data_IF_993199083427
#
_entry.id   IF_993199083427
#
_cell.length_a   1.000
_cell.length_b   1.000
_cell.length_c   1.000
_cell.angle_alpha   90.00
_cell.angle_beta   90.00
_cell.angle_gamma   90.00
#
_symmetry.space_group_name_H-M   'P 1'
#
loop_
_entity.id
_entity.type
_entity.pdbx_description
1 polymer ?
#
# COMPACT_ATOMS: atom_id res chain seq x y z
N UNK A 1 -7.26 -21.91 -25.87
CA UNK A 1 -6.73 -21.25 -24.79
C UNK A 1 -6.28 -19.98 -25.31
N UNK A 2 -5.17 -19.50 -25.91
CA UNK A 2 -4.59 -18.21 -26.07
C UNK A 2 -5.86 -17.12 -26.05
N UNK A 3 -6.75 -17.78 -27.54
CA UNK A 3 -7.46 -16.40 -27.63
C UNK A 3 -8.36 -16.41 -26.73
N UNK A 4 -9.07 -16.95 -26.38
CA UNK A 4 -10.06 -16.42 -24.76
C UNK A 4 -8.77 -15.49 -24.06
N UNK A 5 -7.86 -15.73 -23.82
CA UNK A 5 -6.96 -14.90 -22.75
C UNK A 5 -6.84 -13.55 -23.22
N UNK A 6 -6.58 -14.26 -24.73
CA UNK A 6 -6.84 -12.44 -25.65
C UNK A 6 -7.71 -11.51 -25.37
N UNK A 7 -9.36 -12.27 -26.08
CA UNK A 7 -10.17 -11.24 -26.00
C UNK A 7 -10.56 -10.94 -24.23
N UNK A 8 -10.07 -11.86 -23.73
CA UNK A 8 -10.74 -11.27 -22.13
C UNK A 8 -9.69 -9.89 -21.88
N UNK A 9 -8.43 -9.92 -22.07
CA UNK A 9 -7.16 -9.45 -21.67
C UNK A 9 -7.65 -7.84 -22.93
N UNK A 10 -8.44 -7.91 -23.98
CA UNK A 10 -8.70 -6.89 -24.90
C UNK A 10 -9.87 -5.89 -24.07
N UNK A 11 -11.04 -7.06 -24.36
CA UNK A 11 -12.32 -6.33 -23.25
C UNK A 11 -12.24 -5.67 -22.00
N UNK A 12 -11.09 -6.09 -20.94
CA UNK A 12 -10.32 -4.81 -19.52
C UNK A 12 -9.55 -3.96 -20.25
N UNK A 13 -8.81 -3.70 -21.16
CA UNK A 13 -7.73 -2.97 -21.45
C UNK A 13 -8.50 -2.02 -21.98
N UNK A 14 -9.84 -1.99 -22.79
CA UNK A 14 -10.86 -0.87 -23.27
C UNK A 14 -11.77 -0.21 -22.20
N UNK A 15 -11.23 -1.03 -21.17
CA UNK A 15 -12.28 -0.52 -20.01
C UNK A 15 -11.51 -0.39 -19.15
N UNK A 16 -10.11 -0.04 -19.04
CA UNK A 16 -9.21 0.25 -17.58
C UNK A 16 -9.25 1.50 -17.36
N UNK A 17 -9.05 1.59 -16.39
CA UNK A 17 -9.39 2.73 -15.79
C UNK A 17 -8.40 3.03 -14.45
N UNK A 18 -7.32 3.42 -14.23
CA UNK A 18 -5.41 3.67 -13.46
C UNK A 18 -6.08 4.80 -12.59
N UNK A 19 -6.38 5.97 -13.22
CA UNK A 19 -6.56 7.46 -12.60
C UNK A 19 -7.51 8.00 -12.66
N UNK A 20 -7.88 8.14 -14.07
CA UNK A 20 -8.90 9.26 -14.20
C UNK A 20 -10.58 9.11 -13.94
N UNK A 21 -10.42 7.84 -13.31
CA UNK A 21 -12.40 7.62 -12.76
C UNK A 21 -13.17 8.12 -13.95
N UNK A 22 -12.93 8.29 -14.98
CA UNK A 22 -14.07 8.64 -15.94
C UNK A 22 -15.12 7.99 -16.74
N UNK A 23 -14.66 6.80 -16.28
CA UNK A 23 -15.56 5.26 -16.99
C UNK A 23 -16.80 4.98 -15.70
N UNK A 24 -17.32 5.59 -14.41
CA UNK A 24 -17.40 5.17 -13.56
C UNK A 24 -19.08 6.07 -13.97
N UNK A 25 -19.81 5.32 -13.71
CA UNK A 25 -21.48 5.80 -13.54
C UNK A 25 -21.48 6.69 -12.31
N UNK A 26 -20.94 7.10 -11.34
CA UNK A 26 -21.05 7.70 -10.00
C UNK A 26 -20.06 8.96 -9.77
N UNK A 27 -20.12 10.02 -10.94
CA UNK A 27 -18.79 10.87 -10.66
C UNK A 27 -19.56 11.45 -9.78
N UNK A 28 -20.91 12.16 -8.89
CA UNK A 28 -21.24 12.26 -8.32
C UNK A 28 -20.60 12.03 -6.36
N UNK A 29 -20.18 10.92 -6.93
CA UNK A 29 -19.70 10.23 -5.18
C UNK A 29 -17.75 10.78 -5.27
N UNK A 30 -17.37 11.70 -3.82
CA UNK A 30 -16.29 12.42 -4.29
C UNK A 30 -15.58 10.95 -3.85
N UNK A 31 -15.39 10.08 -3.32
CA UNK A 31 -14.81 8.89 -3.83
C UNK A 31 -13.88 8.54 -4.67
N UNK A 32 -14.57 9.13 -5.95
CA UNK A 32 -13.84 8.98 -7.47
C UNK A 32 -13.02 9.52 -7.89
N UNK A 33 -12.71 11.08 -6.77
CA UNK A 33 -11.35 11.51 -6.85
C UNK A 33 -10.06 10.86 -6.25
N UNK A 34 -10.21 9.65 -5.58
CA UNK A 34 -9.32 8.95 -5.55
C UNK A 34 -8.42 8.71 -6.58
N UNK A 35 -8.71 7.82 -8.11
CA UNK A 35 -7.66 8.14 -8.78
C UNK A 35 -7.02 9.12 -8.93
N UNK A 36 -6.96 10.70 -9.37
CA UNK A 36 -6.62 11.59 -9.57
C UNK A 36 -6.20 12.24 -8.97
N UNK A 37 -6.31 12.11 -7.70
CA UNK A 37 -5.95 12.25 -6.59
C UNK A 37 -4.05 11.55 -6.57
N UNK A 38 -4.61 10.09 -6.37
CA UNK A 38 -2.99 9.33 -6.34
C UNK A 38 -2.48 9.90 -7.48
N UNK A 39 -2.37 10.23 -8.52
CA UNK A 39 -1.36 10.23 -9.71
C UNK A 39 -0.95 11.44 -9.58
N UNK A 40 -1.49 12.64 -8.95
CA UNK A 40 -1.09 14.16 -8.02
C UNK A 40 -0.61 13.98 -7.01
N UNK A 41 -0.41 13.17 -5.83
CA UNK A 41 0.25 13.11 -4.56
C UNK A 41 1.51 11.90 -5.38
N UNK A 42 1.45 11.36 -5.92
CA UNK A 42 2.57 10.40 -6.87
C UNK A 42 3.41 11.42 -7.30
N UNK A 43 3.26 12.29 -8.12
CA UNK A 43 3.67 13.15 -9.24
C UNK A 43 4.69 14.45 -8.42
N UNK A 44 3.86 14.65 -7.15
CA UNK A 44 5.24 15.18 -6.11
C UNK A 44 5.74 14.64 -5.62
N UNK A 45 5.72 13.30 -5.04
CA UNK A 45 6.59 12.32 -4.17
C UNK A 45 7.23 12.22 -5.53
N UNK A 46 7.34 11.84 -6.79
CA UNK A 46 8.56 11.65 -7.92
C UNK A 46 9.16 13.04 -8.07
N UNK A 47 8.95 14.63 -8.49
CA UNK A 47 9.24 15.62 -8.80
C UNK A 47 10.22 15.72 -7.06
N UNK A 48 9.56 15.53 -6.24
CA UNK A 48 10.76 16.36 -4.86
C UNK A 48 11.67 15.02 -4.58
N UNK A 49 10.82 13.80 -4.79
CA UNK A 49 12.61 12.71 -4.91
C UNK A 49 13.51 13.23 -6.08
N UNK A 50 13.52 13.59 -7.11
CA UNK A 50 14.49 13.91 -7.98
C UNK A 50 14.90 15.42 -7.60
N UNK A 51 13.95 16.06 -6.62
CA UNK A 51 15.13 17.44 -5.93
C UNK A 51 15.95 16.94 -5.06
N UNK A 52 15.48 16.20 -4.27
CA UNK A 52 16.16 15.31 -2.83
C UNK A 52 17.17 14.76 -3.70
N UNK A 53 17.43 14.02 -4.48
CA UNK A 53 18.28 13.01 -5.31
C UNK A 53 19.69 14.14 -5.60
N UNK A 54 19.83 15.51 -5.57
CA UNK A 54 20.76 16.79 -5.88
C UNK A 54 21.72 16.68 -4.43
N UNK A 55 21.35 16.63 -3.61
CA UNK A 55 21.99 16.71 -2.36
C UNK A 55 22.00 15.27 -1.28
N UNK A 56 21.50 14.45 -1.39
CA UNK A 56 21.84 13.04 -1.07
C UNK A 56 22.93 12.37 -1.19
N UNK A 57 23.34 11.99 0.06
CA UNK A 57 25.11 10.78 -0.15
C UNK A 57 24.38 9.68 0.03
N UNK A 58 24.01 8.50 -0.78
CA UNK A 58 23.53 7.43 -0.46
C UNK A 58 24.79 6.05 -0.13
N UNK A 59 25.39 7.14 1.15
CA UNK A 59 26.68 6.34 1.60
C UNK A 59 26.51 6.15 3.40
N UNK A 60 26.96 5.02 3.71
CA UNK A 60 26.43 4.45 5.66
C UNK A 60 27.19 5.40 6.40
N UNK A 61 28.16 6.43 5.79
CA UNK A 61 28.91 7.71 6.69
C UNK A 61 27.90 8.94 6.51
N UNK A 62 27.44 9.08 4.99
CA UNK A 62 27.29 10.40 4.74
C UNK A 62 25.66 10.36 4.48
N UNK A 63 24.85 8.88 4.42
CA UNK A 63 23.31 9.88 4.46
C UNK A 63 22.68 10.17 5.12
N UNK A 64 22.63 9.88 6.77
CA UNK A 64 22.13 10.60 8.12
C UNK A 64 22.36 12.41 7.83
N UNK A 65 23.50 12.26 7.62
CA UNK A 65 24.29 13.73 7.81
C UNK A 65 23.54 14.50 6.48
N UNK A 66 23.77 13.95 5.00
CA UNK A 66 22.86 14.99 3.78
C UNK A 66 21.78 14.71 4.26
N UNK A 67 21.13 14.26 4.96
CA UNK A 67 19.63 13.90 5.17
C UNK A 67 19.26 15.44 6.27
N UNK A 68 20.17 15.69 7.41
CA UNK A 68 19.94 16.74 7.93
C UNK A 68 20.48 17.68 7.79
N UNK A 69 21.44 17.87 6.81
CA UNK A 69 21.90 19.42 5.90
C UNK A 69 20.96 19.50 5.01
N UNK A 70 20.20 18.93 4.58
CA UNK A 70 19.02 18.73 3.72
C UNK A 70 17.46 19.84 3.82
N UNK A 71 17.34 19.15 5.44
CA UNK A 71 16.27 19.57 6.57
C UNK A 71 16.68 20.70 7.32
N UNK A 72 18.12 21.14 7.53
CA UNK A 72 18.40 22.22 8.19
C UNK A 72 19.16 23.25 7.63
N UNK A 73 19.84 23.18 6.50
CA UNK A 73 20.50 24.05 5.78
C UNK A 73 20.49 24.38 4.29
N UNK A 74 20.28 23.70 3.72
CA UNK A 74 19.50 24.13 2.40
C UNK A 74 18.58 25.20 2.17
N UNK A 75 18.65 26.57 1.65
CA UNK A 75 17.38 27.58 0.83
C UNK A 75 16.81 27.73 1.89
N UNK A 76 17.71 28.47 2.79
CA UNK A 76 16.94 29.01 4.37
C UNK A 76 15.74 30.45 3.93
N UNK A 77 14.67 30.06 4.24
CA UNK A 77 13.94 31.08 3.34
C UNK A 77 13.75 32.33 5.08
N UNK A 78 13.20 33.30 4.43
CA UNK A 78 12.94 34.42 5.26
C UNK A 78 11.78 34.06 6.46
N UNK A 79 11.03 32.55 6.25
CA UNK A 79 9.67 32.51 7.18
C UNK A 79 10.47 31.89 8.20
N UNK A 80 9.81 31.75 9.67
CA UNK A 80 9.96 30.80 10.48
C UNK A 80 8.63 30.35 11.06
N UNK A 81 8.91 29.41 11.55
CA UNK A 81 7.52 28.37 11.93
C UNK A 81 7.73 27.66 13.56
N UNK A 82 7.41 28.36 14.56
CA UNK A 82 7.50 27.78 16.20
C UNK A 82 9.10 28.08 16.17
N UNK A 83 9.35 29.07 15.97
CA UNK A 83 11.06 29.38 16.50
C UNK A 83 12.36 28.75 15.50
N UNK A 84 11.63 28.03 14.58
CA UNK A 84 12.68 27.35 13.63
C UNK A 84 12.78 27.83 12.36
N UNK A 85 13.89 27.98 11.49
CA UNK A 85 13.52 28.32 10.01
C UNK A 85 13.01 27.49 9.06
N UNK A 86 12.57 27.79 8.26
CA UNK A 86 11.76 27.13 7.04
C UNK A 86 13.15 27.22 6.18
N UNK A 87 13.38 26.02 5.23
CA UNK A 87 14.12 25.92 4.64
C UNK A 87 13.58 25.17 3.67
N UNK A 88 14.08 25.38 1.88
CA UNK A 88 13.53 24.68 0.77
C UNK A 88 13.76 23.12 1.22
N UNK A 89 15.16 23.11 1.26
CA UNK A 89 15.18 21.28 1.68
C UNK A 89 14.33 20.76 2.66
N UNK A 90 13.94 21.45 3.90
CA UNK A 90 13.51 20.80 4.57
C UNK A 90 11.97 21.03 4.42
N UNK A 91 11.26 21.44 3.57
CA UNK A 91 9.73 21.83 3.01
C UNK A 91 9.82 20.71 1.90
N UNK A 92 10.99 20.50 0.66
CA UNK A 92 10.80 19.55 -0.05
C UNK A 92 11.10 18.12 0.88
N UNK A 93 11.92 18.04 1.69
CA UNK A 93 11.90 16.50 2.15
C UNK A 93 9.96 16.17 3.08
N UNK A 94 9.15 17.74 3.80
CA UNK A 94 8.24 17.48 4.01
C UNK A 94 6.89 17.18 2.97
N UNK A 95 7.40 17.45 1.77
CA UNK A 95 6.41 17.31 0.53
C UNK A 95 6.53 15.88 -0.02
N UNK A 96 7.83 15.28 0.16
CA UNK A 96 7.84 13.99 -0.49
C UNK A 96 7.37 13.15 0.86
N UNK A 97 7.50 13.44 1.84
CA UNK A 97 7.42 12.56 2.85
C UNK A 97 5.64 12.21 3.21
N UNK A 98 4.94 13.14 3.08
CA UNK A 98 3.54 13.86 3.44
C UNK A 98 3.18 13.06 1.62
N UNK A 99 3.56 13.68 1.17
CA UNK A 99 2.89 13.34 -0.29
C UNK A 99 2.80 11.65 -0.84
N UNK A 100 4.21 11.16 -0.14
CA UNK A 100 4.07 9.54 0.35
C UNK A 100 3.06 8.89 1.08
N UNK A 101 2.77 9.35 1.85
CA UNK A 101 1.47 9.05 3.30
C UNK A 101 0.44 9.29 2.54
N UNK A 102 0.13 10.25 1.95
CA UNK A 102 -0.80 10.99 0.93
C UNK A 102 -1.18 9.69 -0.22
N UNK A 103 -0.01 9.59 -1.18
CA UNK A 103 -0.72 8.42 -1.85
C UNK A 103 -0.60 6.97 -1.04
N UNK A 104 -0.45 6.29 -0.30
CA UNK A 104 -0.41 5.33 -0.03
C UNK A 104 -1.98 5.41 1.14
N UNK A 105 -2.25 6.05 1.25
CA UNK A 105 -3.60 6.35 2.13
C UNK A 105 -4.47 6.64 1.03
N UNK A 106 -4.33 7.20 0.10
CA UNK A 106 -5.72 7.21 -0.85
C UNK A 106 -5.75 5.94 -1.94
N UNK A 107 -4.28 5.36 -1.88
CA UNK A 107 -4.31 3.81 -2.60
C UNK A 107 -5.25 2.49 -1.76
N UNK A 108 -5.08 2.90 -0.26
CA UNK A 108 -5.99 2.02 0.85
C UNK A 108 -7.09 2.41 0.17
N UNK A 109 -7.48 3.64 0.18
CA UNK A 109 -9.01 3.85 0.66
C UNK A 109 -9.37 3.30 -0.98
N UNK A 110 -9.15 3.61 -2.06
CA UNK A 110 -9.92 3.20 -3.55
C UNK A 110 -9.65 2.12 -3.28
N UNK A 111 -8.83 1.39 -3.13
CA UNK A 111 -8.55 -0.31 -3.24
C UNK A 111 -10.26 -1.11 -1.61
N UNK A 112 -10.05 -0.32 -0.89
CA UNK A 112 -11.54 -0.76 0.06
C UNK A 112 -12.92 0.06 -0.78
N UNK A 113 -13.05 1.44 -1.31
CA UNK A 113 -14.39 1.41 -2.27
C UNK A 113 -14.10 0.34 -3.55
N UNK A 114 -13.06 0.23 -3.75
CA UNK A 114 -13.64 -1.29 -5.16
C UNK A 114 -13.69 -2.11 -4.58
N UNK A 115 -13.44 -2.70 -3.68
CA UNK A 115 -13.46 -4.04 -2.82
C UNK A 115 -15.17 -4.23 -2.23
N UNK A 116 -15.64 -3.28 -1.71
CA UNK A 116 -17.32 -3.11 -1.41
C UNK A 116 -18.07 -2.78 -2.02
N UNK A 117 -17.78 -2.02 -3.15
CA UNK A 117 -18.46 -1.47 -4.63
C UNK A 117 -18.56 -2.98 -5.72
N UNK A 118 -17.48 -4.12 -5.32
CA UNK A 118 -17.58 -5.14 -6.44
C UNK A 118 -17.17 -4.14 -7.89
N UNK A 119 -16.08 -3.21 -7.33
CA UNK A 119 -15.77 -2.78 -8.90
C UNK A 119 -14.64 -3.59 -9.64
N UNK A 120 -13.80 -4.76 -8.83
CA UNK A 120 -13.11 -5.19 -9.42
C UNK A 120 -13.91 -6.72 -9.97
N UNK A 121 -15.03 -6.60 -10.11
CA UNK A 121 -15.66 -7.85 -10.86
C UNK A 121 -15.90 -7.19 -12.54
N UNK A 122 -16.11 -8.42 -13.71
CA UNK A 122 -16.05 -8.13 -15.09
C UNK A 122 -17.06 -7.10 -15.35
N UNK A 123 -16.05 -5.76 -16.08
CA UNK A 123 -15.13 -5.80 -16.64
C UNK A 123 -13.79 -5.24 -15.99
N UNK A 124 -13.57 -4.91 -14.67
CA UNK A 124 -12.93 -4.40 -13.66
C UNK A 124 -11.95 -5.43 -13.03
N UNK A 125 -11.89 -6.47 -13.44
CA UNK A 125 -10.82 -7.28 -12.82
C UNK A 125 -9.20 -6.62 -13.12
N UNK A 126 -8.91 -6.41 -14.43
CA UNK A 126 -7.80 -6.02 -14.48
C UNK A 126 -6.86 -4.19 -13.92
N UNK A 127 -8.52 -3.29 -13.77
CA UNK A 127 -8.00 -2.03 -13.14
C UNK A 127 -7.60 -2.40 -11.66
N UNK A 128 -8.29 -3.70 -11.03
CA UNK A 128 -8.15 -3.81 -9.52
C UNK A 128 -7.23 -4.45 -9.15
N UNK A 129 -6.40 -5.60 -9.96
CA UNK A 129 -5.22 -6.15 -9.77
C UNK A 129 -4.12 -5.12 -10.33
N UNK A 130 -4.10 -3.98 -11.16
CA UNK A 130 -3.14 -2.96 -11.08
C UNK A 130 -3.31 -1.93 -10.58
N UNK A 131 -4.16 -1.38 -9.39
CA UNK A 131 -4.54 -0.73 -8.46
C UNK A 131 -3.66 -1.65 -6.99
N UNK A 132 -3.88 -3.17 -7.10
CA UNK A 132 -3.63 -3.72 -5.74
C UNK A 132 -2.30 -4.09 -5.89
N UNK A 133 -1.41 -4.19 -6.99
CA UNK A 133 -0.09 -4.01 -7.21
C UNK A 133 0.76 -2.89 -7.15
N UNK A 134 0.02 -2.02 -7.71
CA UNK A 134 0.85 -0.43 -7.20
C UNK A 134 0.70 -0.25 -5.79
N UNK A 135 -0.47 -0.51 -5.04
CA UNK A 135 -0.33 -0.80 -3.38
C UNK A 135 0.95 -1.77 -3.08
N UNK A 136 1.70 -2.29 -3.44
CA UNK A 136 2.61 -2.96 -3.23
C UNK A 136 3.66 -2.81 -3.55
N UNK A 137 3.63 -2.13 -4.90
CA UNK A 137 5.55 -1.09 -5.32
C UNK A 137 5.39 -0.19 -4.72
N UNK A 138 3.85 0.62 -4.19
CA UNK A 138 3.97 2.09 -3.53
C UNK A 138 4.99 1.34 -2.06
N UNK A 139 4.20 0.02 -1.35
CA UNK A 139 4.67 -0.18 -0.33
C UNK A 139 6.36 -0.21 -0.04
N UNK A 140 6.95 -1.25 -1.47
CA UNK A 140 7.97 -1.31 -1.32
C UNK A 140 8.75 -0.10 -1.83
N UNK A 141 8.55 0.68 -2.99
CA UNK A 141 8.90 2.04 -2.64
C UNK A 141 9.17 2.78 -1.31
N UNK A 142 8.35 2.85 -0.70
CA UNK A 142 8.06 2.90 0.76
C UNK A 142 9.07 3.09 1.72
N UNK A 143 9.48 1.40 1.75
CA UNK A 143 10.33 1.08 2.53
C UNK A 143 11.74 0.85 2.26
N UNK A 144 11.82 1.28 0.77
CA UNK A 144 13.21 1.45 0.49
C UNK A 144 13.62 2.60 0.62
N UNK A 145 12.68 3.75 0.42
CA UNK A 145 12.83 5.09 0.91
C UNK A 145 12.67 5.58 1.75
N UNK A 146 12.68 4.62 3.08
CA UNK A 146 12.79 5.02 3.98
C UNK A 146 14.27 4.29 4.72
N UNK A 147 14.30 3.50 4.70
CA UNK A 147 16.04 3.48 4.70
C UNK A 147 16.83 4.54 4.38
N UNK A 148 16.51 5.21 3.03
CA UNK A 148 17.56 6.95 3.00
C UNK A 148 17.88 7.41 3.84
N UNK A 149 16.94 7.76 5.37
CA UNK A 149 17.08 8.10 6.10
C UNK A 149 18.29 7.96 7.27
N UNK A 150 18.66 6.46 7.16
CA UNK A 150 19.58 5.78 7.99
C UNK A 150 19.75 6.10 9.73
N UNK A 151 18.55 6.41 10.06
CA UNK A 151 18.19 6.31 11.04
C UNK A 151 18.14 5.30 11.91
N UNK A 152 17.70 4.66 13.58
CA UNK A 152 17.23 3.84 14.09
C UNK A 152 16.51 3.11 13.65
N UNK A 153 15.38 3.54 13.79
CA UNK A 153 13.77 3.55 12.92
C UNK A 153 13.58 2.65 11.65
N UNK A 154 14.20 3.56 10.79
CA UNK A 154 14.64 2.94 9.92
C UNK A 154 15.47 1.94 9.23
N UNK A 155 16.92 1.60 9.94
CA UNK A 155 17.34 0.64 9.94
C UNK A 155 17.09 -0.56 10.37
N UNK A 156 16.57 -0.73 11.61
CA UNK A 156 15.82 -1.74 11.85
C UNK A 156 14.25 -2.15 11.20
N UNK A 157 13.62 -1.35 10.56
CA UNK A 157 12.48 -1.70 10.29
C UNK A 157 13.44 -2.73 9.04
N UNK A 158 13.92 -2.28 8.33
CA UNK A 158 14.34 -2.77 6.91
C UNK A 158 14.85 -4.00 7.32
N UNK A 159 15.59 -4.06 8.71
CA UNK A 159 16.05 -5.38 9.22
C UNK A 159 15.12 -6.60 9.26
N UNK A 160 14.15 -5.84 9.72
CA UNK A 160 13.21 -7.12 9.80
C UNK A 160 12.10 -7.42 8.34
N UNK A 161 11.92 -6.66 7.28
CA UNK A 161 11.44 -6.61 6.36
C UNK A 161 12.65 -7.69 5.56
N UNK A 162 13.72 -7.25 5.75
CA UNK A 162 14.34 -8.52 4.78
C UNK A 162 14.76 -9.38 4.74
N UNK A 163 14.50 -9.90 6.52
CA UNK A 163 14.70 -11.05 6.76
C UNK A 163 13.77 -11.87 6.73
N UNK A 164 12.28 -11.24 6.66
CA UNK A 164 10.86 -12.50 6.51
C UNK A 164 11.24 -13.66 5.30
N UNK A 165 11.80 -13.08 4.13
CA UNK A 165 11.76 -14.06 3.14
C UNK A 165 12.95 -14.93 3.52
N UNK A 166 13.31 -15.09 4.45
CA UNK A 166 14.28 -16.41 5.04
C UNK A 166 13.33 -17.56 5.34
N UNK A 167 12.34 -16.75 5.94
CA UNK A 167 11.25 -18.31 6.76
C UNK A 167 10.44 -19.08 5.71
N UNK A 168 10.38 -18.46 4.24
CA UNK A 168 10.06 -19.30 3.11
C UNK A 168 10.91 -20.53 3.16
N UNK A 169 12.06 -20.88 3.70
CA UNK A 169 13.42 -21.78 3.66
C UNK A 169 13.20 -22.76 4.85
N UNK A 170 12.24 -22.97 5.67
CA UNK A 170 12.11 -23.14 6.67
C UNK A 170 11.04 -24.75 5.87
N UNK A 171 10.16 -24.14 4.61
CA UNK A 171 9.02 -24.87 3.93
C UNK A 171 9.60 -26.58 3.54
N UNK A 172 9.26 -27.62 3.43
CA UNK A 172 9.99 -29.10 3.59
C UNK A 172 9.89 -29.36 1.92
N UNK A 173 9.41 -28.82 1.06
CA UNK A 173 9.66 -29.11 0.11
C UNK A 173 10.11 -27.51 -1.16
N UNK A 174 10.32 -26.58 -0.50
CA UNK A 174 11.23 -24.81 -1.32
C UNK A 174 11.93 -24.69 -0.32
N UNK A 175 12.68 -25.17 0.72
CA UNK A 175 13.56 -24.57 1.33
C UNK A 175 15.17 -25.65 1.43
N UNK A 176 15.08 -26.63 0.07
CA UNK A 176 15.99 -26.74 -0.10
C UNK A 176 16.85 -26.10 -0.98
N UNK A 177 15.47 -25.05 -1.75
CA UNK A 177 16.11 -24.57 -3.10
C UNK A 177 16.93 -23.18 -2.43
N UNK A 178 17.06 -22.88 -0.70
CA UNK A 178 17.21 -21.57 -0.56
C UNK A 178 16.57 -19.99 -1.22
N UNK A 179 15.15 -20.52 -2.03
CA UNK A 179 14.37 -19.20 -2.34
C UNK A 179 14.42 -17.85 -1.74
N UNK A 180 13.95 -18.01 -0.37
CA UNK A 180 14.03 -17.25 0.72
C UNK A 180 15.01 -16.27 0.79
N UNK A 181 16.49 -16.95 1.19
CA UNK A 181 17.30 -16.11 1.28
C UNK A 181 17.96 -15.73 0.08
N UNK A 182 17.85 -16.27 -1.57
CA UNK A 182 18.41 -15.49 -2.43
C UNK A 182 17.33 -14.13 -2.38
N UNK A 183 15.79 -14.21 -2.16
CA UNK A 183 15.48 -12.85 -2.46
C UNK A 183 16.37 -12.25 -1.00
N UNK A 184 16.06 -12.65 -0.19
CA UNK A 184 16.81 -11.65 0.99
C UNK A 184 18.09 -10.71 0.90
N UNK A 185 18.96 -12.06 -0.16
CA UNK A 185 20.66 -11.75 -0.49
C UNK A 185 20.17 -10.48 -1.46
N UNK A 186 19.75 -10.68 -2.44
CA UNK A 186 19.26 -9.82 -3.66
C UNK A 186 19.26 -8.39 -3.11
N UNK A 187 18.53 -8.21 -1.69
CA UNK A 187 18.26 -6.60 -1.43
C UNK A 187 18.92 -6.09 -0.59
N UNK A 188 19.61 -7.17 0.29
CA UNK A 188 20.71 -7.21 1.00
C UNK A 188 22.24 -6.57 0.66
N UNK A 189 22.16 -7.33 -0.09
CA UNK A 189 24.08 -7.30 -0.99
C UNK A 189 25.11 -7.74 -0.07
N UNK A 190 24.61 -8.67 1.18
CA UNK A 190 26.21 -8.49 1.94
C UNK A 190 25.23 -9.41 3.05
N UNK A 191 25.91 -9.98 4.07
CA UNK A 191 25.72 -10.33 5.13
C UNK A 191 24.90 -9.96 6.46
N UNK A 192 25.02 -8.43 6.01
CA UNK A 192 23.89 -7.74 6.92
C UNK A 192 23.50 -6.07 6.18
N UNK A 193 22.69 -5.45 6.99
CA UNK A 193 22.02 -4.03 6.28
C UNK A 193 23.17 -3.14 6.35
N UNK A 194 23.99 -3.03 5.42
CA UNK A 194 25.21 -1.88 5.12
C UNK A 194 25.18 -1.16 3.65
N UNK A 195 26.61 -0.65 3.46
CA UNK A 195 26.91 -0.21 2.27
C UNK A 195 26.00 -0.53 0.77
N UNK A 196 26.41 -2.25 0.97
CA UNK A 196 25.55 -2.78 -0.32
C UNK A 196 24.05 -2.04 -0.21
N UNK A 197 23.58 -2.26 1.02
CA UNK A 197 21.41 -2.14 1.09
C UNK A 197 21.17 -0.73 0.50
N UNK A 198 22.06 0.05 1.34
CA UNK A 198 21.43 1.60 0.90
C UNK A 198 22.14 1.93 -0.56
N UNK A 199 22.67 1.43 -1.05
CA UNK A 199 23.05 1.53 -2.16
C UNK A 199 21.68 0.82 -3.53
N UNK A 200 21.65 -0.43 -3.11
CA UNK A 200 20.23 -0.93 -3.87
C UNK A 200 19.26 -0.37 -3.49
N UNK A 201 18.75 0.23 -2.30
CA UNK A 201 17.28 0.92 -2.00
C UNK A 201 17.57 2.26 -3.00
N UNK A 202 18.30 2.99 -2.72
CA UNK A 202 18.37 3.99 -3.56
C UNK A 202 17.99 4.15 -5.00
N UNK A 203 18.93 2.92 -5.54
CA UNK A 203 18.56 2.63 -6.79
C UNK A 203 17.18 2.42 -7.23
N UNK A 204 16.58 1.16 -6.26
CA UNK A 204 15.25 0.53 -6.50
C UNK A 204 14.01 1.73 -5.85
N UNK A 205 14.59 2.39 -5.02
CA UNK A 205 13.38 3.57 -4.79
C UNK A 205 13.17 4.66 -5.99
N UNK A 206 14.19 5.00 -6.67
CA UNK A 206 14.42 5.63 -7.85
C UNK A 206 13.83 4.87 -8.98
N UNK A 207 14.21 3.60 -9.11
CA UNK A 207 14.22 3.36 -10.53
C UNK A 207 12.55 2.23 -10.28
N UNK A 208 11.76 1.96 -8.98
CA UNK A 208 10.53 1.74 -9.13
C UNK A 208 9.54 2.97 -10.03
N UNK A 209 9.64 4.49 -9.04
CA UNK A 209 9.21 5.52 -9.41
C UNK A 209 9.46 6.00 -10.80
N UNK A 210 10.32 5.31 -11.51
CA UNK A 210 10.91 6.52 -12.74
C UNK A 210 10.23 5.25 -14.04
N UNK A 211 10.33 3.84 -13.80
CA UNK A 211 9.70 2.82 -14.31
C UNK A 211 8.42 2.78 -14.24
N UNK A 212 7.86 2.81 -13.34
CA UNK A 212 6.06 3.44 -13.61
C UNK A 212 5.40 4.43 -13.99
N UNK A 213 6.38 5.54 -14.01
CA UNK A 213 6.29 6.67 -14.59
C UNK A 213 6.18 6.70 -16.42
N UNK A 214 7.17 6.06 -16.81
CA UNK A 214 7.36 5.86 -17.49
C UNK A 214 6.30 5.02 -18.65
N UNK A 215 5.80 4.14 -17.95
CA UNK A 215 4.77 2.90 -18.13
C UNK A 215 3.47 3.91 -18.00
N UNK A 216 3.06 4.56 -17.38
CA UNK A 216 2.35 5.24 -16.58
C UNK A 216 1.97 6.62 -18.34
N UNK A 217 2.70 7.28 -17.91
CA UNK A 217 2.81 8.12 -19.56
C UNK A 217 2.74 7.42 -20.76
N UNK A 218 3.22 6.60 -21.13
CA UNK A 218 3.36 5.99 -22.34
C UNK A 218 1.55 5.41 -22.51
N UNK A 219 0.91 5.11 -21.35
CA UNK A 219 -0.26 4.87 -21.38
C UNK A 219 -1.33 5.63 -21.87
N UNK A 220 -1.23 6.83 -20.88
CA UNK A 220 -2.06 8.41 -20.91
C UNK A 220 -1.43 8.48 -22.72
N UNK A 221 -0.53 8.81 -23.45
CA UNK A 221 -0.11 8.97 -24.59
C UNK A 221 -0.89 8.14 -25.48
N UNK A 222 -0.72 6.95 -25.59
CA UNK A 222 -0.99 5.86 -26.34
C UNK A 222 -2.83 5.85 -26.11
N UNK A 223 -3.72 6.20 -24.82
CA UNK A 223 -4.84 6.17 -24.99
C UNK A 223 -5.70 7.93 -24.67
N UNK A 224 -4.98 8.86 -24.94
CA UNK A 224 -5.27 10.21 -24.85
C UNK A 224 -6.44 10.75 -24.13
N UNK A 225 -6.68 9.49 -22.51
CA UNK A 225 -6.94 9.96 -21.55
C UNK A 225 -6.41 11.53 -20.57
N UNK A 226 -7.32 11.90 -19.67
CA UNK A 226 -6.74 12.63 -19.26
C UNK A 226 -5.80 12.23 -18.01
N UNK A 227 -4.87 12.91 -17.40
CA UNK A 227 -3.79 12.30 -15.90
C UNK A 227 -4.28 13.26 -15.28
N UNK A 228 -4.82 14.17 -15.06
CA UNK A 228 -5.52 14.95 -14.03
C UNK A 228 -7.44 14.88 -14.40
N UNK A 229 -7.94 14.51 -13.62
CA UNK A 229 -9.54 14.68 -13.78
C UNK A 229 -10.13 15.76 -12.47
N UNK A 230 -9.12 16.51 -12.20
CA UNK A 230 -10.07 17.92 -11.18
C UNK A 230 -9.37 18.85 -11.28
N UNK A 231 -10.11 19.94 -11.09
CA UNK A 231 -10.15 21.29 -11.30
C UNK A 231 -9.26 21.79 -10.65
N UNK A 232 -8.71 23.05 -10.62
CA UNK A 232 -7.71 23.60 -10.09
C UNK A 232 -8.08 24.02 -8.28
N UNK A 233 -8.96 24.22 -7.84
CA UNK A 233 -9.19 23.86 -6.54
C UNK A 233 -8.91 23.06 -5.49
N UNK A 234 -8.98 22.19 -6.20
CA UNK A 234 -8.71 20.90 -5.18
C UNK A 234 -7.14 20.29 -5.36
N UNK A 235 -6.67 20.71 -6.01
CA UNK A 235 -4.88 20.56 -6.68
C UNK A 235 -4.15 21.47 -5.58
N UNK A 236 -4.95 23.16 -5.91
CA UNK A 236 -4.32 23.92 -5.13
C UNK A 236 -4.39 23.89 -3.39
N UNK A 237 -6.05 23.05 -2.68
CA UNK A 237 -6.20 22.57 -1.76
C UNK A 237 -4.49 21.49 -1.57
N UNK A 238 -4.50 20.46 -1.72
CA UNK A 238 -4.07 19.56 -1.51
C UNK A 238 -2.59 20.12 -1.35
N UNK A 239 -2.20 21.14 -2.66
CA UNK A 239 -0.73 21.70 -2.04
C UNK A 239 -0.41 22.66 -1.09
N UNK A 240 -1.21 23.08 -0.79
CA UNK A 240 -1.77 24.16 0.46
C UNK A 240 -1.69 23.21 2.06
N UNK A 241 -2.21 22.05 1.71
CA UNK A 241 -2.11 21.20 2.75
C UNK A 241 -0.53 20.43 3.31
N UNK A 242 -0.39 20.07 1.84
CA UNK A 242 0.99 19.33 1.67
C UNK A 242 2.16 20.79 2.92
N UNK A 243 2.16 21.93 2.18
CA UNK A 243 3.02 22.82 2.63
C UNK A 243 2.63 22.87 4.32
N UNK A 244 1.84 23.36 4.53
CA UNK A 244 1.03 23.81 5.64
C UNK A 244 1.73 22.56 6.71
N UNK A 245 1.47 21.51 6.44
CA UNK A 245 1.91 19.94 7.46
C UNK A 245 3.34 19.93 7.17
N UNK A 246 3.87 20.16 6.05
CA UNK A 246 5.23 20.09 6.04
C UNK A 246 5.88 21.18 7.11
N UNK A 247 5.20 22.32 6.88
CA UNK A 247 5.96 23.31 8.01
C UNK A 247 5.68 23.17 9.71
N UNK A 248 4.03 22.57 9.68
CA UNK A 248 3.62 21.97 11.36
C UNK A 248 4.39 21.09 11.65
N UNK A 249 4.86 20.09 10.93
CA UNK A 249 4.74 18.58 11.25
C UNK A 249 6.62 18.39 10.93
N UNK A 250 7.62 19.05 10.19
CA UNK A 250 8.52 18.80 9.51
C UNK A 250 9.04 16.95 9.23
N UNK A 251 9.59 16.64 8.52
CA UNK A 251 9.93 15.23 8.29
C UNK A 251 10.86 14.70 9.55
N UNK A 252 10.44 14.02 10.16
CA UNK A 252 11.26 13.47 11.10
C UNK A 252 12.48 12.67 10.70
N UNK A 253 14.14 13.20 11.48
CA UNK A 253 14.66 12.37 11.15
C UNK A 253 15.76 10.93 11.82
N UNK A 254 15.01 11.61 13.28
CA UNK A 254 15.20 10.60 14.33
C UNK A 254 16.51 10.59 14.67
N UNK A 255 16.86 9.50 15.09
CA UNK A 255 18.69 9.18 15.78
C UNK A 255 19.52 8.86 14.76
N UNK A 256 20.38 8.77 14.37
CA UNK A 256 21.54 8.16 13.64
C UNK A 256 21.29 6.36 13.97
N UNK A 257 21.35 5.52 13.13
CA UNK A 257 21.76 4.51 12.88
C UNK A 257 23.00 3.87 13.96
N UNK A 258 22.38 3.25 14.93
CA UNK A 258 23.36 2.43 15.97
C UNK A 258 22.90 0.80 15.40
N UNK A 259 23.86 -0.28 14.60
CA UNK A 259 23.67 -1.34 14.25
C UNK A 259 23.63 -2.61 15.57
N UNK A 260 24.38 -2.17 17.09
CA UNK A 260 24.98 -2.45 17.88
C UNK A 260 23.78 -2.56 19.04
N UNK A 261 22.54 -1.24 18.87
CA UNK A 261 21.34 -0.87 19.95
C UNK A 261 20.44 -1.47 19.12
N UNK A 262 19.43 -2.37 19.54
CA UNK A 262 18.39 -2.42 19.07
C UNK A 262 17.19 -1.29 19.42
N UNK A 263 16.29 -0.84 18.81
CA UNK A 263 15.28 -0.03 19.98
C UNK A 263 13.76 -1.11 19.89
N UNK A 264 13.21 -0.78 21.30
CA UNK A 264 12.10 -1.59 21.83
C UNK A 264 11.30 -0.55 21.93
N UNK A 265 9.91 -0.63 21.05
CA UNK A 265 9.79 -1.32 20.13
C UNK A 265 10.19 -1.23 18.63
N UNK A 266 10.51 -2.31 17.97
CA UNK A 266 10.68 -1.74 16.76
C UNK A 266 9.68 -1.51 15.81
N UNK A 267 9.74 -0.02 15.20
CA UNK A 267 8.27 0.18 14.43
C UNK A 267 8.88 0.19 13.05
N UNK A 268 7.98 0.47 12.30
CA UNK A 268 8.45 0.99 11.06
C UNK A 268 6.81 1.89 10.76
N UNK A 269 6.91 2.61 9.52
CA UNK A 269 5.66 3.59 9.34
C UNK A 269 4.68 2.87 9.17
N UNK A 270 3.07 3.87 9.20
CA UNK A 270 2.20 3.47 9.47
C UNK A 270 1.53 2.22 9.25
N UNK A 271 1.72 2.35 7.56
CA UNK A 271 1.34 1.21 6.75
C UNK A 271 2.13 -0.22 6.72
N UNK A 272 2.95 -0.32 7.54
CA UNK A 272 3.65 -1.31 7.58
C UNK A 272 3.66 -1.97 9.36
N UNK A 273 3.23 -1.49 10.25
CA UNK A 273 2.57 -1.51 12.02
C UNK A 273 1.80 -3.25 11.49
N UNK A 274 0.51 -2.96 11.14
CA UNK A 274 -0.43 -4.16 11.16
C UNK A 274 0.75 -5.32 10.54
N UNK A 275 1.32 -5.44 9.11
CA UNK A 275 2.30 -6.13 9.10
C UNK A 275 3.31 -6.51 10.21
N UNK A 276 3.62 -5.86 10.81
CA UNK A 276 4.91 -6.00 11.74
C UNK A 276 4.40 -6.90 12.82
N UNK A 277 3.12 -6.35 13.14
CA UNK A 277 2.26 -7.23 14.67
C UNK A 277 1.97 -8.62 13.95
N UNK A 278 1.52 -8.76 12.72
CA UNK A 278 0.90 -10.23 12.58
C UNK A 278 2.59 -10.83 12.09
N UNK A 279 3.49 -10.61 12.44
CA UNK A 279 4.83 -11.70 11.85
C UNK A 279 5.49 -11.63 13.25
N UNK A 280 5.44 -10.73 14.43
CA UNK A 280 5.81 -10.72 15.41
C UNK A 280 4.82 -11.65 16.40
N UNK A 281 3.83 -12.10 15.66
CA UNK A 281 2.55 -13.06 16.63
C UNK A 281 2.37 -14.70 16.08
N UNK A 282 3.43 -14.52 14.61
CA UNK A 282 3.05 -15.69 14.23
C UNK A 282 4.24 -16.83 13.95
N UNK A 283 4.14 -18.38 13.93
CA UNK A 283 5.20 -18.84 14.06
C UNK A 283 5.93 -18.41 12.79
N UNK A 284 7.41 -18.72 12.84
CA UNK A 284 7.69 -18.16 11.16
C UNK A 284 7.47 -18.54 10.18
N UNK A 285 7.13 -19.94 9.72
CA UNK A 285 6.57 -20.33 8.58
C UNK A 285 5.42 -19.40 8.06
N UNK A 286 4.38 -18.83 9.18
CA UNK A 286 3.17 -18.55 8.83
C UNK A 286 3.42 -16.72 8.88
N UNK A 287 4.43 -16.48 9.75
CA UNK A 287 5.51 -15.24 9.32
C UNK A 287 5.58 -14.78 7.94
N UNK A 288 5.99 -16.04 7.35
CA UNK A 288 6.30 -15.59 5.39
C UNK A 288 5.00 -15.59 4.55
N UNK A 289 4.61 -16.94 4.98
CA UNK A 289 3.38 -17.21 4.60
C UNK A 289 2.28 -16.50 4.56
N UNK A 290 2.16 -15.84 5.09
CA UNK A 290 1.04 -14.67 5.45
C UNK A 290 0.78 -13.33 4.48
N UNK A 291 2.01 -12.81 4.66
CA UNK A 291 1.74 -11.57 3.90
C UNK A 291 1.43 -12.10 1.90
N UNK A 292 2.11 -12.87 2.08
CA UNK A 292 2.05 -13.75 0.43
C UNK A 292 0.73 -13.96 0.11
N UNK A 293 0.40 -14.89 0.89
CA UNK A 293 -1.01 -15.33 0.76
C UNK A 293 -2.33 -13.82 0.80
N UNK A 294 -2.07 -13.00 1.60
CA UNK A 294 -2.49 -11.78 1.61
C UNK A 294 -2.71 -11.17 0.29
N UNK A 295 -1.38 -11.14 -0.31
CA UNK A 295 -1.22 -10.50 -1.52
C UNK A 295 -1.84 -11.62 -2.75
N UNK A 296 -1.80 -12.99 -2.42
CA UNK A 296 -2.38 -13.86 -3.27
C UNK A 296 -3.69 -13.67 -3.57
N UNK A 297 -4.51 -13.59 -2.54
CA UNK A 297 -6.09 -13.17 -1.98
C UNK A 297 -6.65 -12.12 -3.22
N UNK A 298 -5.61 -10.78 -2.47
CA UNK A 298 -5.87 -9.72 -2.99
C UNK A 298 -5.84 -9.86 -4.77
N UNK A 299 -4.73 -10.51 -5.25
CA UNK A 299 -4.75 -9.99 -6.89
C UNK A 299 -5.73 -10.98 -7.28
N UNK A 300 -6.14 -11.99 -6.50
CA UNK A 300 -7.25 -13.07 -7.31
C UNK A 300 -8.56 -12.84 -6.65
N UNK A 301 -9.03 -12.52 -6.03
CA UNK A 301 -10.16 -11.97 -5.45
C UNK A 301 -11.56 -11.81 -6.49
N UNK A 302 -11.12 -11.07 -7.91
CA UNK A 302 -11.68 -11.14 -9.02
C UNK A 302 -12.29 -12.45 -9.90
N UNK A 303 -11.64 -13.22 -9.26
CA UNK A 303 -11.73 -15.06 -10.05
C UNK A 303 -12.68 -15.68 -8.36
N UNK A 304 -11.99 -15.52 -7.51
CA UNK A 304 -13.11 -16.19 -6.15
C UNK A 304 -14.32 -15.56 -6.15
N UNK A 305 -14.64 -14.36 -6.23
CA UNK A 305 -16.06 -14.19 -5.91
C UNK A 305 -16.89 -14.34 -7.36
N UNK A 306 -17.51 -15.39 -7.16
CA UNK A 306 -18.88 -15.49 -8.09
C UNK A 306 -19.77 -15.19 -7.94
N UNK A 307 -20.29 -14.28 -7.31
CA UNK A 307 -21.67 -13.71 -6.46
C UNK A 307 -22.09 -13.23 -7.85
N UNK A 308 -23.18 -12.63 -8.13
CA UNK A 308 -24.10 -12.22 -9.47
C UNK A 308 -23.95 -10.94 -8.96
N UNK A 309 -24.44 -10.57 -7.81
CA UNK A 309 -24.59 -9.19 -7.28
C UNK A 309 -23.35 -8.37 -6.39
N UNK A 310 -23.31 -6.82 -6.80
CA UNK A 310 -22.22 -6.18 -6.57
C UNK A 310 -22.43 -5.10 -4.93
N UNK A 311 -23.36 -5.45 -4.38
CA UNK A 311 -23.83 -5.22 -2.78
C UNK A 311 -23.05 -5.61 -1.86
N UNK A 312 -22.46 -5.06 -1.12
CA UNK A 312 -22.01 -5.91 0.10
C UNK A 312 -23.36 -6.79 0.75
N UNK A 313 -24.11 -6.71 0.91
CA UNK A 313 -25.08 -7.67 1.44
C UNK A 313 -25.36 -9.00 0.34
N UNK A 314 -24.91 -8.56 -0.78
CA UNK A 314 -25.27 -9.65 -1.71
C UNK A 314 -24.17 -10.66 -2.00
N UNK A 315 -23.15 -10.42 -1.66
CA UNK A 315 -21.96 -11.08 -0.69
C UNK A 315 -21.11 -11.02 0.40
N UNK A 316 -22.09 -11.35 1.44
CA UNK A 316 -21.42 -11.70 2.62
C UNK A 316 -20.56 -12.21 2.82
N UNK A 317 -19.85 -13.55 2.43
CA UNK A 317 -18.95 -14.13 2.78
C UNK A 317 -17.49 -12.71 2.59
N UNK A 318 -17.64 -12.43 1.23
CA UNK A 318 -16.35 -11.27 0.89
C UNK A 318 -16.44 -9.93 1.93
N UNK A 319 -17.50 -9.95 1.97
CA UNK A 319 -17.94 -8.25 2.81
C UNK A 319 -17.25 -8.53 4.15
N UNK A 320 -17.86 -9.79 5.17
CA UNK A 320 -17.13 -10.42 6.08
C UNK A 320 -15.32 -10.11 6.07
N UNK A 321 -15.01 -10.85 4.82
CA UNK A 321 -13.41 -10.90 4.73
C UNK A 321 -12.73 -9.75 4.41
N UNK A 322 -13.44 -8.37 3.54
CA UNK A 322 -13.20 -7.07 4.07
C UNK A 322 -12.70 -6.64 5.44
N UNK A 323 -14.10 -6.70 5.97
CA UNK A 323 -14.36 -6.39 7.21
C UNK A 323 -13.23 -6.70 8.13
N UNK A 324 -13.33 -7.55 8.14
CA UNK A 324 -11.78 -8.57 8.75
C UNK A 324 -10.19 -8.08 8.19
N UNK A 325 -10.45 -7.25 7.13
CA UNK A 325 -8.83 -7.00 6.80
C UNK A 325 -9.00 -5.32 7.36
N UNK A 326 -9.59 -4.80 7.23
CA UNK A 326 -9.57 -3.37 8.07
C UNK A 326 -9.78 -3.35 9.53
N UNK A 327 -10.36 -4.13 10.19
CA UNK A 327 -10.16 -4.49 11.91
C UNK A 327 -8.95 -5.13 12.05
N UNK A 328 -8.22 -6.30 11.74
CA UNK A 328 -7.20 -6.60 11.67
C UNK A 328 -6.07 -5.34 11.23
N UNK A 329 -6.08 -4.58 10.38
CA UNK A 329 -5.42 -3.47 10.16
C UNK A 329 -5.08 -2.67 11.07
N UNK A 330 -6.54 -2.41 11.52
CA UNK A 330 -6.32 -1.20 13.10
C UNK A 330 -5.88 -1.58 13.84
N UNK A 331 -6.79 -3.08 14.28
CA UNK A 331 -6.64 -3.64 15.78
C UNK A 331 -4.95 -3.83 16.06
N UNK A 332 -4.12 -4.49 14.94
CA UNK A 332 -2.58 -4.77 14.53
C UNK A 332 -2.13 -3.18 14.90
N UNK A 333 -2.16 -2.51 14.09
CA UNK A 333 -1.56 -1.16 14.39
C UNK A 333 -2.08 -0.71 15.85
N UNK A 334 -3.09 -0.72 16.19
CA UNK A 334 -2.99 -0.45 17.64
C UNK A 334 -2.31 -1.15 18.88
N UNK A 335 -2.47 -2.84 18.63
CA UNK A 335 -1.38 -3.42 19.98
C UNK A 335 -0.12 -3.30 19.64
N UNK A 336 0.95 -2.71 18.31
CA UNK A 336 2.19 -2.42 18.17
C UNK A 336 2.01 -1.02 18.98
N UNK A 337 1.30 0.01 18.31
CA UNK A 337 1.70 1.16 18.60
C UNK A 337 1.78 1.60 20.42
N UNK A 338 0.57 1.09 21.14
CA UNK A 338 0.79 0.86 22.48
C UNK A 338 1.19 -0.04 23.35
N UNK A 339 1.97 -0.96 22.45
CA UNK A 339 2.98 -2.03 23.05
C UNK A 339 1.99 -2.98 24.36
N UNK A 340 0.52 -3.29 23.93
CA UNK A 340 -0.65 -4.26 24.77
C UNK A 340 -0.72 -5.35 24.25
N UNK A 341 0.18 -5.64 23.08
CA UNK A 341 0.11 -7.09 23.14
C UNK A 341 0.75 -8.34 23.37
N UNK A 342 0.09 -9.23 23.68
CA UNK A 342 0.16 -10.79 24.55
C UNK A 342 0.72 -11.89 23.56
N UNK A 343 2.20 -11.99 23.43
CA UNK A 343 2.42 -13.06 22.58
C UNK A 343 1.74 -14.32 22.84
N UNK A 344 1.93 -14.63 23.89
CA UNK A 344 1.14 -16.07 24.28
C UNK A 344 0.43 -16.41 24.12
N UNK A 345 -0.98 -16.02 24.51
CA UNK A 345 -2.60 -15.79 24.39
C UNK A 345 -2.81 -15.18 22.87
N UNK A 346 -2.30 -13.97 22.22
CA UNK A 346 -3.36 -13.33 21.46
C UNK A 346 -2.95 -13.92 20.37
N UNK A 347 -2.38 -14.61 20.07
CA UNK A 347 -2.44 -15.37 18.24
C UNK A 347 -3.29 -16.82 18.46
N UNK A 348 -3.59 -17.52 19.21
CA UNK A 348 -4.96 -18.33 20.21
C UNK A 348 -6.17 -17.75 19.56
N UNK A 349 -6.08 -16.52 20.95
CA UNK A 349 -7.37 -15.92 20.48
C UNK A 349 -8.03 -14.97 19.17
N UNK A 350 -6.47 -14.61 18.54
CA UNK A 350 -7.30 -13.94 17.04
C UNK A 350 -7.66 -15.28 16.09
N UNK A 351 -6.63 -16.27 16.23
CA UNK A 351 -6.88 -17.53 15.04
C UNK A 351 -8.54 -18.47 15.33
N UNK A 352 -8.82 -17.90 16.89
CA UNK A 352 -9.96 -18.63 17.02
C UNK A 352 -11.43 -17.48 16.49
N UNK A 353 -10.94 -15.99 16.98
CA UNK A 353 -11.84 -15.10 16.33
C UNK A 353 -12.02 -15.12 14.91
N UNK A 354 -10.90 -15.43 14.48
CA UNK A 354 -10.97 -15.48 12.85
C UNK A 354 -11.75 -16.84 12.21
N UNK A 355 -11.26 -17.98 12.48
CA UNK A 355 -12.14 -18.94 12.08
C UNK A 355 -13.65 -19.10 12.61
N UNK A 356 -14.66 -18.42 13.61
CA UNK A 356 -15.30 -18.54 14.07
C UNK A 356 -16.36 -16.98 13.01
N UNK A 357 -15.39 -16.27 12.60
CA UNK A 357 -16.35 -15.09 11.97
C UNK A 357 -16.39 -15.42 10.58
N UNK A 358 -15.18 -16.14 9.95
CA UNK A 358 -15.29 -16.61 8.58
C UNK A 358 -16.70 -17.96 8.23
N UNK A 359 -16.27 -18.59 9.62
CA UNK A 359 -17.65 -19.27 9.25
C UNK A 359 -18.95 -19.47 9.19
N UNK A 360 -19.12 -18.07 10.10
CA UNK A 360 -20.40 -17.29 10.19
C UNK A 360 -20.51 -16.65 9.17
N UNK A 361 -19.50 -15.89 8.38
CA UNK A 361 -19.31 -15.09 6.97
C UNK A 361 -20.32 -15.97 6.03
N UNK A 362 -19.36 -17.43 6.02
CA UNK A 362 -19.79 -18.52 5.02
C UNK A 362 -21.41 -18.87 4.98
N UNK A 363 -21.52 -19.28 6.26
CA UNK A 363 -23.19 -19.38 6.60
C UNK A 363 -23.92 -18.95 6.31
N UNK A 364 -23.78 -17.07 6.14
CA UNK A 364 -24.41 -16.21 5.57
C UNK A 364 -24.46 -16.07 4.38
N UNK A 365 -23.73 -16.50 3.75
CA UNK A 365 -23.21 -16.60 2.04
C UNK A 365 -23.94 -17.89 1.81
N UNK A 366 -24.11 -18.68 2.12
CA UNK A 366 -25.18 -20.64 2.22
C UNK A 366 -26.34 -19.98 2.31
N UNK A 367 -26.44 -19.56 3.13
CA UNK A 367 -28.47 -18.73 3.43
C UNK A 367 -28.67 -17.80 2.69
N UNK A 368 -28.11 -16.67 2.21
CA UNK A 368 -28.26 -16.17 1.30
C UNK A 368 -28.32 -16.70 -0.33
N UNK A 369 -27.76 -17.72 -0.77
CA UNK A 369 -27.60 -18.46 -2.10
C UNK A 369 -28.50 -19.17 -2.05
N UNK A 370 -28.91 -19.56 -0.55
CA UNK A 370 -30.55 -20.99 -0.89
C UNK A 370 -31.76 -19.48 -0.60
N UNK A 371 -32.03 -18.72 -0.16
CA UNK A 371 -33.20 -17.62 0.08
C UNK A 371 -33.37 -17.79 -1.63
N UNK A 372 -32.31 -16.90 -2.68
CA UNK A 372 -32.44 -16.38 -3.91
C UNK A 372 -32.56 -17.48 -4.92
N UNK A 373 -32.21 -18.53 -4.22
CA UNK A 373 -32.67 -20.22 -5.63
C UNK A 373 -33.85 -20.33 -5.18
N UNK A 374 -34.96 -20.67 -3.73
CA UNK A 374 -35.83 -20.64 -3.42
C UNK A 374 -36.90 -19.18 -4.21
N UNK A 375 -36.83 -18.08 -3.97
CA UNK A 375 -36.83 -17.31 -4.35
C UNK A 375 -37.33 -17.34 -5.75
N UNK A 376 -35.93 -17.42 -7.24
CA UNK A 376 -36.17 -18.07 -7.99
C UNK A 376 -37.34 -18.92 -8.30
N UNK A 377 -36.69 -20.01 -7.57
CA UNK A 377 -37.84 -21.35 -8.40
C UNK A 377 -39.49 -20.95 -8.03
N UNK A 378 -39.52 -19.98 -7.17
CA UNK A 378 -40.85 -19.43 -6.64
C UNK A 378 -41.82 -18.32 -7.99
N UNK A 379 -40.41 -18.05 -8.68
CA UNK A 379 -40.81 -16.90 -9.64
C UNK A 379 -41.08 -15.56 -8.82
N UNK A 380 -40.54 -15.38 -7.76
CA UNK A 380 -40.41 -14.14 -7.18
C UNK A 380 -39.10 -13.30 -8.01
N UNK A 381 -39.09 -12.59 -8.62
CA UNK A 381 -38.35 -11.51 -9.09
C UNK A 381 -37.31 -11.08 -8.06
N UNK A 382 -35.93 -10.49 -8.05
CA UNK A 382 -35.25 -9.77 -7.59
C UNK A 382 -36.00 -8.68 -7.16
N UNK A 383 -36.08 -7.72 -6.20
CA UNK A 383 -36.88 -6.55 -6.39
C UNK A 383 -35.75 -5.29 -7.42
N UNK A 384 -36.89 -4.68 -7.92
CA UNK A 384 -36.07 -4.34 -9.36
C UNK A 384 -34.84 -3.15 -9.12
N UNK A 385 -34.08 -3.38 -9.16
CA UNK A 385 -32.78 -2.58 -9.26
C UNK A 385 -33.70 -1.46 -10.04
N UNK A 386 -33.28 -0.44 -8.27
CA UNK A 386 -33.30 0.66 -8.38
C UNK A 386 -32.33 1.54 -9.67
N UNK A 387 -32.98 2.20 -10.47
CA UNK A 387 -31.61 2.76 -11.39
C UNK A 387 -30.46 3.35 -10.66
N UNK A 388 -29.39 3.00 -11.69
CA UNK A 388 -27.99 3.44 -10.87
C UNK A 388 -28.13 5.01 -11.28
N UNK A 389 -29.03 5.81 -10.17
CA UNK A 389 -28.98 7.44 -10.57
C UNK A 389 -27.66 7.64 -11.81
N UNK A 390 -28.52 7.97 -13.10
CA UNK A 390 -27.51 7.98 -13.83
C UNK A 390 -26.55 8.91 -14.44
#
# INVERSE_FOLDING_TARGET
MLERVRDWLQERRQKLDLFDETLVARQDNPLYLMGPMLYYFWLVTVVTGVILMLWYEPTTTGAYTSIERIQNDIGRLALTFLGRPVTLGGLTRGLHKYGADALITITFLRIYRMYFLAEYKKPGELSWMLAFLGLILGMVSGITGYLLIWNQRAFWAAKVVLTVPVYFDELPLIGPLKFGSMIAFLFLGGPAVGQATITRFYALHFGISLVLLILVEVFFQRTRRKRINMSLFPLALFMVMLVVISIILPAESGRRADPTKTPLPILSDWYFLALYQYVKYTPPLWAGLGPGLLIGFGLIVPFLDRSKGRRPLERPFFTVVGALAVIYFLAFTALILFNIAVIERDPFLIMNITLVVLALGLFWELQYRRRRRQAAAAGISPPARAPAHG
#
